data_IF_399266299710
#
_entry.id   IF_399266299710
#
_cell.length_a   1.000
_cell.length_b   1.000
_cell.length_c   1.000
_cell.angle_alpha   90.00
_cell.angle_beta   90.00
_cell.angle_gamma   90.00
#
_symmetry.space_group_name_H-M   'P 1'
#
loop_
_entity.id
_entity.type
_entity.pdbx_description
1 polymer ?
#
# COMPACT_ATOMS: atom_id res chain seq x y z
N UNK A 1 -14.08 -23.22 -16.43
CA UNK A 1 -13.91 -22.36 -15.87
C UNK A 1 -16.05 -22.54 -14.81
N UNK A 2 -16.06 -23.19 -14.05
CA UNK A 2 -17.63 -23.15 -13.86
C UNK A 2 -17.70 -21.92 -13.03
N UNK A 3 -18.14 -20.77 -12.87
CA UNK A 3 -18.77 -19.68 -12.51
C UNK A 3 -19.92 -20.38 -11.58
N UNK A 4 -19.94 -20.80 -10.56
CA UNK A 4 -21.06 -20.79 -9.35
C UNK A 4 -20.85 -19.40 -8.45
N UNK A 5 -22.34 -19.07 -8.88
CA UNK A 5 -22.03 -17.16 -8.06
C UNK A 5 -22.27 -17.33 -6.98
N UNK A 6 -22.45 -18.42 -5.92
CA UNK A 6 -21.61 -18.77 -4.56
C UNK A 6 -20.33 -19.11 -4.24
N UNK A 7 -19.69 -18.92 -5.32
CA UNK A 7 -17.82 -19.55 -5.69
C UNK A 7 -17.06 -18.08 -5.32
N UNK A 8 -16.17 -18.12 -4.65
CA UNK A 8 -15.32 -16.93 -4.80
C UNK A 8 -14.35 -17.24 -6.00
N UNK A 9 -14.43 -16.09 -6.95
CA UNK A 9 -13.85 -16.33 -8.24
C UNK A 9 -12.12 -15.77 -7.74
N UNK A 10 -11.67 -17.13 -7.87
CA UNK A 10 -9.90 -16.49 -7.74
C UNK A 10 -9.37 -15.70 -8.61
N UNK A 11 -9.71 -16.25 -10.26
CA UNK A 11 -9.71 -15.98 -11.85
C UNK A 11 -9.45 -14.54 -11.31
N UNK A 12 -10.67 -13.57 -11.14
CA UNK A 12 -10.99 -12.38 -11.25
C UNK A 12 -10.00 -11.99 -10.07
N UNK A 13 -10.00 -12.40 -9.15
CA UNK A 13 -9.42 -11.35 -7.50
C UNK A 13 -7.74 -11.30 -8.18
N UNK A 14 -7.31 -12.58 -9.02
CA UNK A 14 -5.72 -12.55 -9.19
C UNK A 14 -5.75 -10.72 -10.28
N UNK A 15 -6.49 -11.13 -11.14
CA UNK A 15 -6.74 -9.74 -12.32
C UNK A 15 -6.93 -8.48 -11.68
N UNK A 16 -8.14 -8.82 -10.57
CA UNK A 16 -7.51 -7.21 -9.99
C UNK A 16 -6.74 -6.69 -9.16
N UNK A 17 -5.48 -7.52 -8.98
CA UNK A 17 -4.82 -7.46 -8.75
C UNK A 17 -3.55 -7.00 -10.04
N UNK A 18 -3.76 -6.91 -10.76
CA UNK A 18 -2.70 -6.59 -11.94
C UNK A 18 -2.02 -7.98 -12.29
N UNK A 19 -2.42 -9.05 -12.04
CA UNK A 19 -1.61 -10.46 -12.26
C UNK A 19 -2.47 -10.89 -13.76
N UNK A 20 -1.62 -11.37 -14.55
CA UNK A 20 -1.90 -12.17 -15.76
C UNK A 20 -2.27 -13.71 -15.37
N UNK A 21 -1.48 -14.19 -14.52
CA UNK A 21 -2.22 -15.29 -14.39
C UNK A 21 -1.04 -15.76 -13.25
N UNK A 22 -1.17 -17.67 -13.01
CA UNK A 22 -0.18 -18.05 -11.72
C UNK A 22 0.50 -18.86 -12.37
N UNK A 23 1.51 -18.88 -12.44
CA UNK A 23 2.50 -20.12 -12.22
C UNK A 23 3.22 -21.02 -11.08
N UNK A 24 2.50 -22.52 -11.30
CA UNK A 24 2.99 -23.39 -10.23
C UNK A 24 4.51 -23.70 -10.61
N UNK A 25 5.51 -23.43 -9.93
CA UNK A 25 6.67 -23.70 -10.43
C UNK A 25 7.16 -25.07 -9.26
N UNK A 26 8.24 -25.59 -9.88
CA UNK A 26 8.36 -27.21 -9.50
C UNK A 26 9.56 -26.80 -8.46
N UNK A 27 10.40 -25.93 -9.09
CA UNK A 27 11.50 -25.23 -9.18
C UNK A 27 12.11 -24.08 -9.89
N UNK A 28 13.05 -23.14 -9.24
CA UNK A 28 13.67 -21.81 -10.58
C UNK A 28 14.55 -21.78 -10.39
N UNK A 29 15.69 -21.52 -10.98
CA UNK A 29 16.95 -21.18 -10.80
C UNK A 29 17.13 -19.29 -10.93
N UNK A 30 17.85 -18.59 -10.68
CA UNK A 30 18.29 -17.37 -10.25
C UNK A 30 18.71 -17.22 -11.44
N UNK A 31 18.53 -16.48 -12.14
CA UNK A 31 19.13 -16.23 -13.81
C UNK A 31 20.04 -14.59 -13.49
N UNK A 32 20.00 -13.72 -12.80
CA UNK A 32 20.55 -12.93 -12.27
C UNK A 32 19.64 -12.03 -11.17
N UNK A 33 20.05 -10.85 -10.86
CA UNK A 33 19.79 -10.06 -9.10
C UNK A 33 19.62 -8.55 -9.98
N UNK A 34 18.72 -7.76 -9.76
CA UNK A 34 18.62 -6.47 -10.18
C UNK A 34 19.30 -5.65 -8.95
N UNK A 35 20.32 -4.81 -9.22
CA UNK A 35 20.98 -3.98 -7.96
C UNK A 35 19.92 -3.13 -7.28
N UNK A 36 19.06 -2.69 -7.81
CA UNK A 36 18.15 -1.78 -7.32
C UNK A 36 16.93 -2.76 -6.29
N UNK A 37 16.82 -4.06 -7.13
CA UNK A 37 15.80 -4.59 -5.76
C UNK A 37 16.74 -5.42 -4.47
N UNK A 38 17.90 -5.41 -4.68
CA UNK A 38 18.69 -5.77 -3.69
C UNK A 38 18.63 -4.60 -2.69
N UNK A 39 19.58 -3.20 -3.13
CA UNK A 39 19.64 -2.46 -2.29
C UNK A 39 18.08 -2.01 -1.60
N UNK A 40 16.85 -1.67 -2.32
CA UNK A 40 15.65 -1.62 -1.92
C UNK A 40 15.24 -2.96 -0.22
N UNK A 41 15.90 -4.18 -0.47
CA UNK A 41 15.66 -5.05 0.59
C UNK A 41 16.47 -4.99 1.72
N UNK A 42 17.69 -4.12 1.18
CA UNK A 42 18.77 -3.91 2.47
C UNK A 42 18.51 -2.96 3.34
N UNK A 43 17.60 -1.66 2.55
CA UNK A 43 16.99 -0.84 3.57
C UNK A 43 15.98 -1.11 4.08
N UNK A 44 14.55 -2.13 3.39
CA UNK A 44 13.62 -2.77 4.06
C UNK A 44 13.93 -3.80 5.46
N UNK A 45 15.26 -4.39 5.47
CA UNK A 45 15.79 -5.20 6.19
C UNK A 45 16.40 -4.24 7.29
N UNK A 46 17.30 -3.11 6.97
CA UNK A 46 17.58 -2.51 7.99
C UNK A 46 16.49 -2.13 9.13
N UNK A 47 15.50 -1.11 8.50
CA UNK A 47 14.25 -1.21 8.75
C UNK A 47 13.96 -2.16 10.09
N UNK A 48 13.72 -3.25 8.84
CA UNK A 48 12.86 -4.08 10.30
C UNK A 48 14.18 -5.00 11.47
N UNK A 49 15.23 -4.61 11.45
CA UNK A 49 16.28 -4.64 12.49
C UNK A 49 16.14 -3.91 13.48
N UNK A 50 16.40 -2.62 12.92
CA UNK A 50 16.00 -1.49 13.78
C UNK A 50 14.53 -1.85 14.67
N UNK A 51 13.77 -1.64 14.15
CA UNK A 51 12.21 -2.30 14.73
C UNK A 51 12.40 -3.31 15.83
N UNK A 52 13.45 -4.34 15.14
CA UNK A 52 13.11 -5.48 16.29
C UNK A 52 14.24 -4.97 17.44
N UNK A 53 15.02 -4.60 17.36
CA UNK A 53 15.90 -3.98 18.61
C UNK A 53 14.97 -2.68 19.41
N UNK A 54 14.70 -1.68 19.26
CA UNK A 54 13.41 -0.91 19.46
C UNK A 54 12.26 -2.12 20.42
N UNK A 55 10.90 -2.48 19.79
CA UNK A 55 10.48 -2.69 19.90
C UNK A 55 10.17 -4.74 20.34
N UNK A 56 11.65 -4.97 20.38
CA UNK A 56 11.46 -6.86 21.06
C UNK A 56 10.03 -7.72 20.28
N UNK A 57 9.46 -8.47 21.68
CA UNK A 57 8.42 -8.82 21.12
C UNK A 57 7.16 -8.61 20.12
N UNK A 58 7.27 -7.50 20.23
CA UNK A 58 5.85 -6.44 19.44
C UNK A 58 6.81 -5.96 17.64
N UNK A 59 7.75 -6.34 17.83
CA UNK A 59 8.64 -6.15 16.20
C UNK A 59 8.18 -6.30 15.72
N UNK A 60 6.84 -7.65 15.02
CA UNK A 60 6.40 -7.93 13.88
C UNK A 60 4.95 -7.86 13.96
N UNK A 61 4.18 -6.99 14.99
CA UNK A 61 3.31 -6.71 14.23
C UNK A 61 3.64 -5.05 14.09
N UNK A 62 4.50 -4.36 14.52
CA UNK A 62 4.70 -2.73 13.80
C UNK A 62 5.64 -2.96 12.90
N UNK A 63 6.46 -4.38 12.13
CA UNK A 63 7.05 -4.25 10.71
C UNK A 63 5.50 -4.73 9.69
N UNK A 64 4.39 -5.32 10.30
CA UNK A 64 3.52 -5.83 9.13
C UNK A 64 2.65 -4.47 9.22
N UNK A 65 2.26 -3.55 10.67
CA UNK A 65 1.67 -1.98 9.84
C UNK A 65 2.46 -1.09 9.08
N UNK A 66 3.71 -1.06 9.48
CA UNK A 66 4.48 -0.16 8.11
C UNK A 66 5.15 -0.69 7.84
N UNK A 67 5.52 -1.85 7.32
CA UNK A 67 5.61 -2.77 6.12
C UNK A 67 5.37 -3.56 5.36
N UNK A 68 3.86 -3.53 6.01
CA UNK A 68 3.02 -4.84 5.18
C UNK A 68 3.60 -6.09 5.44
N UNK A 69 4.68 -6.36 6.06
CA UNK A 69 5.13 -7.88 6.51
C UNK A 69 4.26 -8.50 7.02
N UNK A 70 2.94 -8.99 6.61
CA UNK A 70 2.01 -10.17 7.52
C UNK A 70 2.57 -11.29 7.50
N UNK A 71 3.66 -11.65 6.71
CA UNK A 71 4.44 -13.65 6.76
C UNK A 71 4.96 -13.93 7.81
N UNK A 72 5.32 -12.66 9.08
CA UNK A 72 5.94 -12.71 10.07
C UNK A 72 5.19 -12.69 11.29
N UNK A 73 3.91 -12.31 11.11
CA UNK A 73 2.73 -12.74 12.26
C UNK A 73 2.71 -14.08 12.64
N UNK A 74 2.23 -14.36 13.49
CA UNK A 74 2.17 -15.70 14.18
C UNK A 74 0.66 -16.14 13.99
N UNK A 75 0.52 -17.28 13.74
CA UNK A 75 -0.76 -17.57 13.35
C UNK A 75 -1.92 -17.66 14.38
N UNK A 76 -2.03 -17.35 15.77
CA UNK A 76 -2.27 -16.84 16.54
C UNK A 76 -2.77 -15.27 16.42
N UNK A 77 -1.60 -14.55 16.18
CA UNK A 77 -2.34 -13.28 16.15
C UNK A 77 -2.78 -13.21 14.70
N UNK A 78 -2.97 -13.88 13.86
CA UNK A 78 -3.66 -13.55 12.54
C UNK A 78 -5.30 -13.90 12.99
N UNK A 79 -4.93 -14.92 13.66
CA UNK A 79 -6.77 -15.65 13.73
C UNK A 79 -6.89 -14.63 15.07
N UNK A 80 -6.20 -14.18 16.03
CA UNK A 80 -7.07 -13.02 17.08
C UNK A 80 -7.43 -11.75 16.09
N UNK A 81 -6.79 -11.74 15.04
CA UNK A 81 -7.27 -10.19 14.31
C UNK A 81 -8.39 -10.48 13.67
N UNK A 82 -8.75 -12.03 12.86
CA UNK A 82 -9.44 -12.43 12.09
C UNK A 82 -10.77 -12.31 13.10
N UNK A 83 -10.72 -13.01 14.30
CA UNK A 83 -12.33 -12.84 15.37
C UNK A 83 -12.72 -11.95 15.27
N UNK A 84 -11.52 -10.65 15.68
CA UNK A 84 -12.05 -9.25 15.87
C UNK A 84 -12.59 -8.30 14.82
N UNK A 85 -12.64 -8.68 13.47
CA UNK A 85 -12.48 -8.32 12.53
C UNK A 85 -11.91 -7.18 11.61
N UNK A 86 -10.86 -7.40 12.63
CA UNK A 86 -9.97 -6.12 12.49
C UNK A 86 -8.45 -6.51 11.27
N UNK A 87 -8.62 -7.49 10.73
CA UNK A 87 -7.69 -8.19 9.90
C UNK A 87 -7.57 -6.92 8.78
N UNK A 88 -8.54 -6.05 8.34
CA UNK A 88 -7.53 -4.68 7.88
C UNK A 88 -6.69 -4.35 8.19
N UNK A 89 -6.51 -3.96 9.63
CA UNK A 89 -5.18 -3.08 10.02
C UNK A 89 -4.27 -3.54 9.58
N UNK A 90 -4.32 -4.88 10.09
CA UNK A 90 -2.74 -5.71 9.43
C UNK A 90 -2.77 -5.07 8.09
N UNK A 91 -3.73 -5.27 7.12
CA UNK A 91 -3.36 -4.65 5.69
C UNK A 91 -2.83 -3.23 5.61
N UNK A 92 -1.70 -2.61 5.36
CA UNK A 92 -1.16 -1.09 5.10
C UNK A 92 -2.61 -0.83 4.46
N UNK A 93 -3.37 -0.27 5.00
CA UNK A 93 -4.71 0.73 4.13
C UNK A 93 -4.17 2.23 4.12
N UNK A 94 -5.48 2.91 3.21
CA UNK A 94 -5.24 4.04 3.26
C UNK A 94 -5.34 4.99 4.41
N UNK A 95 -5.70 4.94 5.50
CA UNK A 95 -5.77 5.14 7.02
C UNK A 95 -4.26 5.73 7.07
N UNK A 96 -3.55 4.49 6.90
CA UNK A 96 -1.71 4.51 7.08
C UNK A 96 -1.21 5.49 6.73
N UNK A 97 -1.01 5.45 4.76
CA UNK A 97 -0.87 6.22 4.60
C UNK A 97 -1.06 7.84 4.79
N UNK A 98 -2.42 7.88 4.54
CA UNK A 98 -2.77 9.28 4.83
C UNK A 98 -2.52 9.93 6.43
N UNK A 99 -2.14 8.88 7.76
CA UNK A 99 -1.82 9.65 8.97
C UNK A 99 0.03 9.90 8.82
N UNK A 100 0.58 8.96 7.60
CA UNK A 100 1.73 9.08 7.53
C UNK A 100 1.75 10.39 7.07
N UNK A 101 1.26 10.45 5.70
CA UNK A 101 1.19 11.95 5.08
C UNK A 101 0.86 13.14 5.88
N UNK A 102 -0.04 13.36 6.95
CA UNK A 102 -0.41 14.60 7.63
C UNK A 102 0.67 14.85 8.57
N UNK A 103 1.41 13.67 9.43
CA UNK A 103 2.67 13.87 10.01
C UNK A 103 3.91 14.46 9.35
N UNK A 104 4.51 14.23 7.79
CA UNK A 104 4.98 14.41 7.14
C UNK A 104 4.50 15.99 7.31
N UNK A 105 3.72 16.66 6.39
CA UNK A 105 2.74 17.42 6.23
C UNK A 105 2.74 19.01 7.31
N UNK A 106 2.69 18.47 8.72
CA UNK A 106 2.83 19.12 9.72
C UNK A 106 4.06 19.47 9.72
N UNK A 107 5.33 19.10 9.88
CA UNK A 107 6.60 18.61 9.89
C UNK A 107 7.15 19.74 8.81
N UNK A 108 6.70 19.44 7.79
CA UNK A 108 6.99 20.79 6.71
C UNK A 108 6.12 21.92 6.60
N UNK A 109 5.10 21.95 7.85
CA UNK A 109 4.30 23.35 7.76
C UNK A 109 4.91 24.86 6.98
N UNK A 110 6.19 24.68 7.68
CA UNK A 110 6.51 26.35 7.14
C UNK A 110 6.99 26.39 5.73
N UNK A 111 7.10 25.17 4.88
CA UNK A 111 7.88 25.32 4.08
C UNK A 111 6.78 25.60 2.57
N UNK A 112 7.37 26.45 1.44
CA UNK A 112 6.25 26.67 0.50
C UNK A 112 5.47 25.88 -0.37
N UNK A 113 4.21 26.51 -0.61
CA UNK A 113 3.19 24.88 -1.15
C UNK A 113 3.80 24.16 -2.13
N UNK A 114 4.86 24.71 -3.33
CA UNK A 114 5.29 23.79 -4.44
C UNK A 114 5.94 23.03 -3.47
N UNK A 115 7.12 23.60 -3.33
CA UNK A 115 8.07 22.91 -2.21
C UNK A 115 7.62 21.40 -1.39
N UNK A 116 6.34 21.92 -0.69
CA UNK A 116 5.66 20.97 -0.04
C UNK A 116 4.95 19.89 -0.67
N UNK A 117 4.39 19.84 -2.09
CA UNK A 117 4.13 19.08 -3.00
C UNK A 117 4.62 18.43 -3.62
N UNK A 118 6.57 18.69 -3.73
CA UNK A 118 7.28 17.71 -4.35
C UNK A 118 7.74 16.82 -3.36
N UNK A 119 7.85 17.68 -1.99
CA UNK A 119 8.84 16.76 -0.94
C UNK A 119 7.36 15.68 -0.76
N UNK A 120 6.40 15.84 -0.06
CA UNK A 120 5.30 14.72 0.32
C UNK A 120 5.38 13.54 -0.97
N UNK A 121 5.23 14.59 -2.52
CA UNK A 121 5.27 13.47 -3.30
C UNK A 121 6.38 12.47 -3.87
N UNK A 122 7.87 12.55 -3.06
CA UNK A 122 9.21 12.20 -3.21
C UNK A 122 8.89 11.11 -2.60
N UNK A 123 8.65 11.40 -1.29
CA UNK A 123 8.31 10.95 0.33
C UNK A 123 7.54 9.93 0.41
N UNK A 124 6.49 10.05 -0.04
CA UNK A 124 5.47 8.81 -0.61
C UNK A 124 5.95 8.06 -1.47
N UNK A 125 6.40 8.68 -3.00
CA UNK A 125 6.96 7.67 -3.67
C UNK A 125 8.15 6.73 -3.32
N UNK A 126 8.99 6.99 -2.36
CA UNK A 126 10.08 6.19 -1.77
C UNK A 126 9.01 5.35 -0.73
N UNK A 127 8.41 5.57 0.24
CA UNK A 127 7.53 4.47 0.96
C UNK A 127 6.52 3.61 0.15
N UNK A 128 5.95 4.18 -0.61
CA UNK A 128 5.53 2.90 -1.59
C UNK A 128 6.19 2.12 -2.21
N UNK A 129 7.85 2.39 -3.05
CA UNK A 129 8.73 1.38 -3.52
C UNK A 129 9.15 0.45 -1.97
N UNK A 130 9.26 0.78 -1.23
CA UNK A 130 9.78 0.13 -0.04
C UNK A 130 8.65 -0.97 0.53
N UNK A 131 7.25 -0.45 0.67
CA UNK A 131 6.73 -1.33 0.92
C UNK A 131 6.34 -2.26 0.24
N UNK A 132 5.82 -2.20 -1.23
CA UNK A 132 5.35 -2.69 -2.20
C UNK A 132 4.22 -2.36 -2.78
N UNK A 133 4.33 -1.96 -4.11
CA UNK A 133 3.20 -1.43 -4.72
C UNK A 133 2.10 -2.39 -4.41
N UNK A 134 0.92 -1.69 -3.15
CA UNK A 134 -0.24 -2.52 -3.43
C UNK A 134 -1.25 -1.55 -3.88
N UNK A 135 -2.26 -2.25 -4.33
CA UNK A 135 -3.41 -0.97 -5.26
C UNK A 135 -3.89 -0.43 -3.47
N UNK A 136 -3.97 -0.47 -2.91
CA UNK A 136 -4.55 0.68 -1.58
C UNK A 136 -3.48 1.62 -1.11
N UNK A 137 -2.02 1.26 -1.01
CA UNK A 137 -1.06 2.49 -1.08
C UNK A 137 -0.92 3.61 -2.19
N UNK A 138 -1.49 2.62 -3.78
CA UNK A 138 -1.66 3.31 -5.01
C UNK A 138 -2.12 4.28 -4.46
N UNK A 139 -3.53 4.02 -4.41
CA UNK A 139 -4.96 4.59 -4.34
C UNK A 139 -4.66 6.17 -3.29
N UNK A 140 -4.14 5.55 -2.24
CA UNK A 140 -3.66 6.72 -1.10
C UNK A 140 -2.58 7.70 -1.81
N UNK A 141 -1.60 7.43 -2.27
CA UNK A 141 -0.89 8.27 -2.43
C UNK A 141 -1.16 9.29 -3.81
N UNK A 142 -2.10 8.80 -5.06
CA UNK A 142 -2.74 9.52 -5.89
C UNK A 142 -3.66 10.54 -4.96
N UNK A 143 -4.60 9.94 -4.22
CA UNK A 143 -5.73 11.00 -3.45
C UNK A 143 -4.50 12.19 -2.43
N UNK A 144 -3.74 11.44 -2.32
CA UNK A 144 -2.77 12.77 -1.61
C UNK A 144 -2.22 13.61 -2.30
N UNK A 145 -1.72 13.31 -3.49
CA UNK A 145 -0.86 13.72 -4.35
C UNK A 145 -2.07 15.21 -4.91
N UNK A 146 -3.25 14.55 -5.21
CA UNK A 146 -4.26 15.38 -5.63
C UNK A 146 -4.97 16.64 -4.95
N UNK A 147 -4.88 16.00 -3.56
CA UNK A 147 -5.47 17.36 -2.39
C UNK A 147 -4.04 17.98 -2.22
N UNK A 148 -3.31 18.07 -2.50
CA UNK A 148 -2.09 18.50 -2.64
C UNK A 148 -1.84 19.68 -3.59
N UNK A 149 -2.11 19.05 -5.25
CA UNK A 149 -2.08 19.57 -5.64
C UNK A 149 -3.65 20.72 -6.12
N UNK A 150 -4.17 20.73 -5.18
CA UNK A 150 -5.48 21.58 -5.31
C UNK A 150 -5.23 23.02 -4.50
N UNK A 151 -4.62 22.98 -3.28
CA UNK A 151 -4.01 23.23 -2.27
C UNK A 151 -2.73 24.27 -3.15
N UNK A 152 -2.08 23.35 -4.59
CA UNK A 152 -1.16 24.25 -5.06
C UNK A 152 -1.93 25.55 -5.89
N UNK A 153 -3.24 24.70 -6.81
CA UNK A 153 -3.60 25.78 -7.66
C UNK A 153 -4.80 26.46 -7.20
N UNK A 154 -4.87 26.54 -5.68
CA UNK A 154 -5.27 27.92 -4.61
C UNK A 154 -7.11 26.96 -5.05
N UNK A 155 -7.33 25.85 -5.41
CA UNK A 155 -9.06 25.22 -5.45
C UNK A 155 -9.24 24.64 -4.25
N UNK A 156 -10.63 24.48 -4.28
CA UNK A 156 -11.09 24.38 -2.94
C UNK A 156 -10.73 22.71 -2.96
N UNK A 157 -10.66 21.93 -2.05
CA UNK A 157 -9.90 20.56 -1.05
C UNK A 157 -11.90 20.00 -1.47
N UNK A 158 -12.11 19.25 -2.85
CA UNK A 158 -12.97 18.33 -2.54
C UNK A 158 -12.39 17.00 -2.40
N UNK A 159 -12.70 16.03 -1.27
CA UNK A 159 -12.35 14.95 -0.96
C UNK A 159 -13.32 13.98 -1.79
N UNK A 160 -14.72 14.48 -2.02
CA UNK A 160 -15.19 13.34 -2.64
C UNK A 160 -14.91 13.40 -4.72
N UNK A 161 -15.27 14.38 -5.25
CA UNK A 161 -14.44 14.87 -6.44
C UNK A 161 -12.96 14.14 -6.78
N UNK A 162 -12.24 14.20 -5.57
CA UNK A 162 -11.07 13.64 -5.84
C UNK A 162 -10.92 12.34 -5.78
N UNK A 163 -11.66 11.81 -4.95
CA UNK A 163 -12.08 10.22 -4.69
C UNK A 163 -12.83 9.67 -6.06
N UNK A 164 -13.87 10.42 -6.50
CA UNK A 164 -14.40 9.94 -7.93
C UNK A 164 -13.82 9.59 -8.83
N UNK A 165 -12.85 11.00 -8.90
CA UNK A 165 -11.84 10.79 -10.04
C UNK A 165 -10.72 9.74 -10.05
N UNK A 166 -9.74 9.51 -8.97
CA UNK A 166 -9.26 8.23 -8.52
C UNK A 166 -10.18 7.09 -8.62
N UNK A 167 -10.74 6.57 -8.84
CA UNK A 167 -12.56 5.80 -9.08
C UNK A 167 -12.01 5.27 -10.29
N UNK A 168 -12.38 6.70 -10.99
CA UNK A 168 -12.82 6.59 -12.73
C UNK A 168 -11.28 6.31 -13.12
N UNK A 169 -10.18 6.85 -12.72
CA UNK A 169 -8.49 6.51 -13.01
C UNK A 169 -8.47 4.99 -13.35
N UNK A 170 -8.53 4.69 -11.77
CA UNK A 170 -8.28 3.14 -11.50
C UNK A 170 -9.07 2.32 -12.67
N UNK A 171 -10.57 2.22 -12.66
CA UNK A 171 -11.10 1.50 -13.59
C UNK A 171 -10.76 1.49 -15.04
N UNK A 172 -11.01 2.82 -15.47
CA UNK A 172 -10.17 2.99 -16.90
C UNK A 172 -8.53 2.09 -17.02
N UNK A 173 -7.71 1.93 -16.36
CA UNK A 173 -6.74 1.02 -16.13
C UNK A 173 -6.66 0.16 -15.65
N UNK A 174 -7.85 -0.49 -15.19
CA UNK A 174 -8.40 -1.90 -14.74
C UNK A 174 -9.65 -2.21 -14.12
N UNK A 175 -10.37 -2.90 -15.24
CA UNK A 175 -11.57 -2.55 -14.76
C UNK A 175 -12.19 -4.21 -13.72
N UNK A 176 -11.03 -4.66 -13.76
CA UNK A 176 -11.45 -5.95 -12.69
C UNK A 176 -11.02 -5.43 -11.62
N UNK A 177 -10.44 -4.03 -10.91
CA UNK A 177 -10.58 -3.68 -10.40
C UNK A 177 -11.68 -3.45 -9.31
N UNK A 178 -13.30 -3.58 -9.80
CA UNK A 178 -13.75 -3.01 -9.04
C UNK A 178 -14.49 -4.89 -8.55
N UNK A 179 -13.70 -5.60 -8.30
CA UNK A 179 -13.60 -6.41 -7.13
C UNK A 179 -12.72 -6.84 -6.38
N UNK A 180 -11.88 -5.96 -6.31
CA UNK A 180 -10.58 -6.09 -5.09
C UNK A 180 -11.96 -5.41 -3.68
N UNK A 181 -11.42 -6.25 -2.60
CA UNK A 181 -11.82 -6.10 -1.47
C UNK A 181 -11.65 -4.46 -0.78
N UNK A 182 -10.09 -3.89 -1.04
CA UNK A 182 -9.83 -3.03 -1.19
C UNK A 182 -10.03 -1.47 -1.81
N UNK A 183 -11.26 -2.01 -3.16
CA UNK A 183 -11.09 -0.88 -3.69
C UNK A 183 -13.03 -0.58 -3.12
N UNK A 184 -13.78 -1.40 -2.57
CA UNK A 184 -15.05 -1.09 -2.07
C UNK A 184 -15.03 -0.30 -0.81
#
# INVERSE_FOLDING_TARGET
DKINFDDFDYGRYVRSMGYKGIINAKGYTVVGVNRFYIFLGNIKMNIRNNFRYLYKDKSDFINSLLLGQKENLSEEEKEMFSKTGTSHVIAISGLHTGVLCTIIAIIIKGINKFYKLVILTIIMGVYSIIVGFSPSISRSIVFVFIMYMAVFLEEKRDGICSLSLIGIFLVINNPYVIYNISFQ
#
